data_IF_461518612825
#
_entry.id   IF_461518612825
#
_cell.length_a   1.000
_cell.length_b   1.000
_cell.length_c   1.000
_cell.angle_alpha   90.00
_cell.angle_beta   90.00
_cell.angle_gamma   90.00
#
_symmetry.space_group_name_H-M   'P 1'
#
loop_
_entity.id
_entity.type
_entity.pdbx_description
1 polymer ?
#
# COMPACT_ATOMS: atom_id res chain seq x y z
N UNK A 1 6.27 11.48 -7.20
CA UNK A 1 5.38 11.12 -5.87
C UNK A 1 6.14 9.46 -5.93
N UNK A 2 6.27 9.31 -4.31
CA UNK A 2 6.75 8.20 -4.01
C UNK A 2 5.95 7.19 -3.72
N UNK A 3 5.91 5.35 -4.00
CA UNK A 3 4.84 5.19 -3.98
C UNK A 3 5.85 3.47 -3.08
N UNK A 4 5.24 3.29 -1.91
CA UNK A 4 6.03 2.21 -0.88
C UNK A 4 5.35 1.08 -1.36
N UNK A 5 5.68 -0.01 -1.77
CA UNK A 5 5.17 -1.46 -2.37
C UNK A 5 5.70 -2.46 -1.41
N UNK A 6 4.35 -2.92 -0.79
CA UNK A 6 4.97 -4.04 0.62
C UNK A 6 4.46 -5.17 -0.46
N UNK A 7 5.13 -5.92 0.57
CA UNK A 7 5.09 -7.36 -0.28
C UNK A 7 6.54 -8.36 -0.29
N UNK A 8 6.44 -9.35 -0.34
CA UNK A 8 7.21 -10.58 -0.26
C UNK A 8 7.18 -11.28 -1.73
N UNK A 9 8.27 -11.65 -2.65
CA UNK A 9 8.23 -11.65 -4.00
C UNK A 9 7.61 -13.75 -3.66
N UNK A 10 8.47 -14.04 -2.67
CA UNK A 10 8.33 -15.73 -2.43
C UNK A 10 7.10 -15.92 -1.96
N UNK A 11 5.71 -15.11 -1.70
CA UNK A 11 5.00 -15.52 -1.40
C UNK A 11 3.87 -15.17 -2.43
N UNK A 12 3.37 -15.77 -3.02
CA UNK A 12 2.59 -15.66 -4.19
C UNK A 12 0.82 -14.91 -3.97
N UNK A 13 0.63 -15.08 -2.80
CA UNK A 13 -0.71 -13.97 -2.07
C UNK A 13 -0.46 -12.10 -1.73
N UNK A 14 1.12 -12.05 -1.77
CA UNK A 14 2.05 -11.02 -1.22
C UNK A 14 2.68 -10.23 -2.15
N UNK A 15 3.11 -11.09 -3.20
CA UNK A 15 3.47 -10.68 -4.66
C UNK A 15 3.18 -9.28 -5.45
N UNK A 16 1.47 -9.66 -5.25
CA UNK A 16 0.63 -8.71 -6.09
C UNK A 16 0.74 -7.59 -6.05
N UNK A 17 1.14 -6.84 -5.03
CA UNK A 17 1.72 -4.98 -4.91
C UNK A 17 2.73 -5.08 -6.01
N UNK A 18 3.95 -5.87 -5.75
CA UNK A 18 4.99 -5.76 -6.14
C UNK A 18 4.91 -6.18 -7.37
N UNK A 19 4.27 -7.28 -7.64
CA UNK A 19 3.93 -7.64 -9.48
C UNK A 19 3.16 -6.20 -10.40
N UNK A 20 2.21 -5.47 -9.85
CA UNK A 20 2.17 -4.35 -10.29
C UNK A 20 2.62 -2.82 -9.99
N UNK A 21 3.36 -3.07 -8.84
CA UNK A 21 4.80 -2.15 -9.35
C UNK A 21 5.80 -2.30 -10.16
N UNK A 22 5.90 -3.25 -10.74
CA UNK A 22 6.74 -3.63 -11.85
C UNK A 22 5.89 -3.60 -13.29
N UNK A 23 4.73 -3.54 -13.22
CA UNK A 23 3.77 -3.46 -14.46
C UNK A 23 3.37 -1.69 -14.83
N UNK A 24 3.61 -1.27 -13.71
CA UNK A 24 2.88 -0.10 -13.95
C UNK A 24 3.98 1.19 -14.15
N UNK A 25 4.20 1.58 -15.05
CA UNK A 25 4.60 2.82 -15.49
C UNK A 25 3.99 4.44 -15.70
N UNK A 26 4.47 5.06 -14.37
CA UNK A 26 3.61 6.29 -14.62
C UNK A 26 4.29 7.12 -14.65
N UNK A 27 4.40 8.55 -15.03
CA UNK A 27 5.59 9.83 -15.15
C UNK A 27 4.67 10.03 -14.04
N UNK A 28 6.27 10.81 -13.42
CA UNK A 28 6.14 11.39 -11.92
C UNK A 28 5.92 10.60 -10.70
N UNK A 29 5.39 9.64 -10.75
CA UNK A 29 5.53 8.48 -10.24
C UNK A 29 6.37 7.18 -9.96
N UNK A 30 7.33 7.45 -8.74
CA UNK A 30 8.25 5.92 -8.24
C UNK A 30 7.66 5.58 -7.43
N UNK A 31 7.83 3.97 -8.03
CA UNK A 31 7.35 2.50 -6.85
C UNK A 31 8.71 2.37 -6.62
N UNK A 32 8.24 2.09 -5.17
CA UNK A 32 9.52 1.45 -4.30
C UNK A 32 9.46 0.22 -3.46
N UNK A 33 9.81 -0.88 -4.22
CA UNK A 33 9.51 -2.17 -3.31
C UNK A 33 10.05 -1.71 -1.72
N UNK A 34 9.77 -2.38 -1.24
CA UNK A 34 10.41 -2.46 0.39
C UNK A 34 9.53 -3.48 1.01
N UNK A 35 10.11 -3.95 2.09
CA UNK A 35 9.63 -4.89 3.39
C UNK A 35 9.75 -4.21 4.32
N UNK A 36 9.81 -2.90 4.55
CA UNK A 36 9.62 -2.29 5.91
C UNK A 36 9.67 -0.83 5.57
N UNK A 37 9.19 0.01 6.46
CA UNK A 37 8.57 1.37 6.41
C UNK A 37 10.01 2.21 7.01
N UNK A 38 11.35 1.47 7.36
CA UNK A 38 12.39 1.99 7.98
C UNK A 38 12.91 3.30 7.62
N UNK A 39 13.02 4.47 8.54
CA UNK A 39 13.58 6.09 7.79
C UNK A 39 12.79 6.64 6.94
N UNK A 40 11.21 5.99 6.78
CA UNK A 40 10.45 7.11 5.93
C UNK A 40 9.72 8.22 6.69
N UNK A 41 9.80 9.22 6.40
CA UNK A 41 9.42 10.82 6.43
C UNK A 41 8.45 11.18 5.83
N UNK A 42 7.37 12.06 6.30
CA UNK A 42 6.62 13.13 5.39
C UNK A 42 5.18 12.42 5.41
N UNK A 43 4.40 12.61 4.08
CA UNK A 43 3.95 12.08 3.40
C UNK A 43 3.80 11.08 2.80
N UNK A 44 2.92 9.84 3.01
CA UNK A 44 3.52 8.79 2.25
C UNK A 44 2.21 7.34 1.67
N UNK A 45 2.67 7.32 1.08
CA UNK A 45 1.66 6.37 0.05
C UNK A 45 2.30 5.02 0.15
N UNK A 46 1.35 4.19 0.52
CA UNK A 46 2.26 3.13 0.49
C UNK A 46 1.02 2.18 -0.15
N UNK A 47 1.56 0.83 -0.84
CA UNK A 47 0.62 -0.14 -1.97
C UNK A 47 0.86 -1.13 -1.18
N UNK A 48 -0.51 -2.05 -0.59
CA UNK A 48 -0.29 -3.31 -0.12
C UNK A 48 -1.36 -4.00 -0.47
N UNK A 49 -1.15 -5.97 -0.20
CA UNK A 49 -1.81 -6.42 -0.17
C UNK A 49 -2.99 -6.41 0.60
N UNK A 50 -4.20 -5.85 0.58
CA UNK A 50 -5.17 -6.18 1.40
C UNK A 50 -6.25 -7.73 1.35
N UNK A 51 -6.33 -8.14 2.36
CA UNK A 51 -7.13 -9.93 2.18
C UNK A 51 -8.59 -9.37 2.43
N UNK A 52 -9.41 -9.99 1.65
CA UNK A 52 -10.78 -10.18 1.35
C UNK A 52 -11.28 -8.82 0.86
N UNK A 53 -10.64 -8.03 0.27
CA UNK A 53 -11.08 -6.93 -0.68
C UNK A 53 -11.17 -7.59 -2.23
N UNK A 54 -12.26 -7.08 -3.22
CA UNK A 54 -12.37 -7.66 -4.16
C UNK A 54 -11.62 -6.68 -5.63
N UNK A 55 -11.63 -5.11 -5.21
CA UNK A 55 -11.04 -4.74 -5.63
C UNK A 55 -10.16 -3.35 -5.14
N UNK A 56 -9.80 -2.91 -5.68
CA UNK A 56 -8.46 -1.55 -5.46
C UNK A 56 -9.40 -0.42 -4.37
N UNK A 57 -8.72 -0.43 -2.98
CA UNK A 57 -9.08 0.57 -2.07
C UNK A 57 -8.51 1.77 -1.75
N UNK A 58 -8.54 2.69 -1.63
CA UNK A 58 -7.72 4.06 -1.31
C UNK A 58 -8.71 4.41 0.23
N UNK A 59 -7.36 3.67 1.24
CA UNK A 59 -7.44 4.38 2.87
C UNK A 59 -6.64 5.54 2.89
N UNK A 60 -7.57 6.92 2.92
CA UNK A 60 -6.63 7.95 3.43
C UNK A 60 -6.74 8.11 5.56
N UNK A 61 -5.53 8.17 5.61
CA UNK A 61 -5.29 8.03 7.16
C UNK A 61 -5.17 6.95 7.88
N UNK A 62 -4.62 6.90 9.27
CA UNK A 62 -5.05 6.17 10.63
C UNK A 62 -6.40 5.42 10.66
N UNK A 63 -7.35 6.21 11.32
CA UNK A 63 -8.26 6.00 11.86
C UNK A 63 -9.49 5.46 10.71
N UNK A 64 -9.00 5.52 9.50
CA UNK A 64 -9.50 4.60 8.46
C UNK A 64 -8.97 3.00 8.14
N UNK A 65 -7.91 2.70 8.60
CA UNK A 65 -6.76 1.85 8.79
C UNK A 65 -7.70 0.25 9.56
N UNK A 66 -8.22 1.25 10.58
CA UNK A 66 -8.80 0.47 11.80
C UNK A 66 -9.95 -0.81 11.42
N UNK A 67 -10.91 0.41 10.37
CA UNK A 67 -12.26 -0.56 9.81
C UNK A 67 -11.92 -1.38 8.88
N UNK A 68 -10.82 -1.58 7.82
CA UNK A 68 -10.36 -1.94 6.69
C UNK A 68 -9.40 -3.17 7.00
N UNK A 69 -8.63 -3.12 8.09
CA UNK A 69 -7.54 -4.05 8.17
C UNK A 69 -8.12 -5.29 9.80
N UNK A 70 -8.92 -6.52 9.60
CA UNK A 70 -8.94 -7.10 10.58
C UNK A 70 -7.85 -8.29 10.06
N UNK A 71 -6.71 -8.80 10.75
CA UNK A 71 -6.91 -9.93 10.61
C UNK A 71 -5.38 -10.37 9.83
N UNK A 72 -4.45 -10.28 9.80
CA UNK A 72 -3.11 -11.56 9.95
C UNK A 72 -1.72 -10.71 11.17
N UNK A 73 -1.01 -11.86 11.39
CA UNK A 73 0.23 -11.06 12.14
C UNK A 73 0.84 -10.54 11.82
N UNK A 74 1.32 -10.96 10.25
CA UNK A 74 2.42 -9.35 9.17
C UNK A 74 1.84 -8.59 9.15
N UNK A 75 0.22 -8.42 8.92
CA UNK A 75 -0.26 -7.13 8.87
C UNK A 75 -0.53 -6.21 10.42
N UNK A 76 -0.07 -6.87 11.27
CA UNK A 76 -0.38 -6.08 12.62
C UNK A 76 1.22 -5.00 12.85
N UNK A 77 2.14 -5.55 12.41
CA UNK A 77 3.26 -4.49 12.39
C UNK A 77 3.26 -3.52 11.48
N UNK A 78 2.86 -3.37 10.11
CA UNK A 78 2.40 -2.07 9.47
C UNK A 78 1.42 -1.12 9.95
N UNK A 79 0.06 -1.57 10.71
CA UNK A 79 -0.76 -0.79 11.25
C UNK A 79 0.32 -0.46 12.38
N UNK A 80 0.96 -1.04 13.60
CA UNK A 80 1.48 -0.67 14.78
C UNK A 80 2.78 0.14 14.35
N UNK A 81 3.55 -0.16 13.21
CA UNK A 81 4.74 1.01 12.60
C UNK A 81 4.06 2.77 12.10
N UNK A 82 3.40 2.32 11.90
CA UNK A 82 2.41 3.61 11.07
C UNK A 82 1.98 4.34 12.73
N UNK A 83 1.36 3.95 13.49
CA UNK A 83 0.67 4.84 13.97
C UNK A 83 2.18 5.04 15.17
N UNK A 84 3.38 3.94 15.28
CA UNK A 84 4.37 4.61 16.16
C UNK A 84 4.86 5.62 15.49
N UNK A 85 5.06 5.84 14.22
CA UNK A 85 5.54 6.98 13.50
C UNK A 85 5.00 8.41 13.47
N UNK A 86 3.74 7.95 13.54
CA UNK A 86 2.94 9.22 13.72
C UNK A 86 2.53 9.48 14.87
N UNK A 87 2.99 9.07 15.77
CA UNK A 87 3.45 9.38 17.46
C UNK A 87 4.64 9.91 17.83
N UNK A 88 5.48 9.36 16.94
CA UNK A 88 6.89 10.66 16.88
C UNK A 88 6.96 11.60 15.75
N UNK A 89 6.20 11.73 15.10
CA UNK A 89 5.74 12.76 14.17
C UNK A 89 6.40 12.58 12.92
N UNK A 90 7.07 11.37 12.82
CA UNK A 90 7.91 11.17 11.25
C UNK A 90 7.03 11.10 10.22
N UNK A 91 5.35 11.10 10.39
CA UNK A 91 4.24 10.71 9.42
C UNK A 91 3.37 11.89 9.21
N UNK A 92 3.24 13.11 8.68
CA UNK A 92 1.85 13.61 8.68
C UNK A 92 0.96 12.81 8.22
N UNK A 93 1.02 12.38 7.05
CA UNK A 93 -0.22 11.71 6.24
C UNK A 93 -0.21 10.42 5.59
N UNK A 94 -0.82 9.29 5.98
CA UNK A 94 -0.70 8.16 5.07
C UNK A 94 -1.81 7.74 4.20
N UNK A 95 -1.70 7.68 2.84
CA UNK A 95 -2.59 7.29 1.82
C UNK A 95 -2.31 6.03 1.56
N UNK A 96 -3.28 4.69 1.94
CA UNK A 96 -2.66 3.42 1.63
C UNK A 96 -3.68 2.77 0.17
N UNK A 97 -2.81 1.92 -0.79
CA UNK A 97 -3.56 1.58 -1.90
C UNK A 97 -3.90 0.16 -1.44
N UNK A 98 -4.83 -0.10 -1.35
CA UNK A 98 -4.88 -1.74 -0.90
C UNK A 98 -5.59 -2.51 -2.09
N UNK A 99 -4.06 -3.33 -2.43
CA UNK A 99 -4.66 -3.96 -3.59
C UNK A 99 -5.39 -5.86 -3.09
N UNK A 100 -6.34 -6.25 -4.00
CA UNK A 100 -6.65 -7.65 -3.83
C UNK A 100 -4.97 -8.67 -3.98
N UNK A 101 -5.68 -9.27 -2.76
CA UNK A 101 -4.49 -10.57 -2.89
C UNK A 101 -4.65 -11.44 -4.86
N UNK A 102 -6.33 -11.66 -4.49
CA UNK A 102 -6.39 -12.39 -6.28
C UNK A 102 -7.20 -11.72 -6.92
N UNK A 103 -6.42 -11.58 -8.31
CA UNK A 103 -7.97 -11.20 -9.52
C UNK A 103 -6.88 -10.79 -10.51
N UNK A 104 -7.19 -10.46 -11.73
CA UNK A 104 -6.58 -9.81 -12.92
C UNK A 104 -5.74 -8.94 -12.80
N UNK A 105 -4.41 -9.34 -12.63
CA UNK A 105 -3.34 -8.13 -12.63
C UNK A 105 -3.96 -6.77 -13.44
N UNK A 106 -4.70 -7.05 -14.61
CA UNK A 106 -4.15 -6.19 -15.81
C UNK A 106 -5.74 -5.31 -15.75
N UNK A 107 -6.48 -5.51 -14.58
CA UNK A 107 -7.93 -4.75 -14.43
C UNK A 107 -7.16 -4.18 -12.85
N UNK A 108 -6.54 -4.47 -11.98
CA UNK A 108 -6.50 -4.05 -10.95
C UNK A 108 -4.74 -3.49 -11.47
N UNK A 109 -4.24 -3.50 -11.79
CA UNK A 109 -3.40 -2.18 -12.36
C UNK A 109 -4.08 -0.97 -13.00
N UNK A 110 -4.93 -1.45 -13.73
CA UNK A 110 -5.93 -0.32 -14.43
C UNK A 110 -6.70 0.67 -12.63
N UNK A 111 -7.03 -0.10 -11.99
CA UNK A 111 -8.05 0.47 -11.17
C UNK A 111 -6.86 1.19 -10.36
N UNK A 112 -5.29 0.64 -9.96
CA UNK A 112 -4.25 1.58 -9.33
C UNK A 112 -4.24 2.47 -9.97
N UNK A 113 -3.97 2.45 -11.35
CA UNK A 113 -3.42 3.63 -12.20
C UNK A 113 -4.52 4.81 -12.00
N UNK A 114 -5.85 4.51 -11.71
CA UNK A 114 -6.60 5.64 -11.58
C UNK A 114 -7.52 6.01 -10.27
N UNK A 115 -6.57 5.22 -9.25
CA UNK A 115 -6.49 5.40 -8.16
C UNK A 115 -5.08 6.96 -7.74
N UNK A 116 -4.23 5.88 -8.27
CA UNK A 116 -2.54 6.73 -8.11
C UNK A 116 -3.64 8.63 -8.95
N UNK A 117 -4.52 8.73 -9.82
CA UNK A 117 -4.44 9.90 -10.49
C UNK A 117 -5.39 10.97 -9.62
N UNK A 118 -5.85 9.94 -8.39
CA UNK A 118 -6.99 10.87 -7.75
C UNK A 118 -6.50 11.36 -6.18
N UNK A 119 -5.14 10.70 -6.47
CA UNK A 119 -4.67 11.29 -4.86
C UNK A 119 -3.30 12.76 -5.05
N UNK A 120 -3.37 12.52 -6.57
CA UNK A 120 -3.02 14.19 -7.30
C UNK A 120 -3.98 15.25 -7.00
#
# INVERSE_FOLDING_TARGET
MKIYCLGNEDIELDSMALKIADKLNIPGVEFIKTDSLENIEGDIIIMDVIKGIKEVKLIRGLDQIKEFYPITAHDCDLGMELKLRKAINQIERVTIIGVPMKGNIEDISEQVKKNIKNIK
#
